data_IF_084489501788
#
_entry.id   IF_084489501788
#
_cell.length_a   1.000
_cell.length_b   1.000
_cell.length_c   1.000
_cell.angle_alpha   90.00
_cell.angle_beta   90.00
_cell.angle_gamma   90.00
#
_symmetry.space_group_name_H-M   'P 1'
#
loop_
_entity.id
_entity.type
_entity.pdbx_description
1 polymer ?
#
# COMPACT_ATOMS: atom_id res chain seq x y z
N UNK A 1 -30.56 17.71 -12.68
CA UNK A 1 -29.76 16.52 -12.91
C UNK A 1 -29.91 15.25 -12.86
N UNK A 2 -30.17 14.26 -14.19
CA UNK A 2 -30.25 13.49 -13.82
C UNK A 2 -29.67 12.57 -13.48
N UNK A 3 -30.29 11.15 -12.58
CA UNK A 3 -30.08 10.65 -11.53
C UNK A 3 -29.08 9.45 -12.16
N UNK A 4 -28.24 9.41 -11.47
CA UNK A 4 -27.07 8.44 -12.03
C UNK A 4 -28.20 7.11 -11.87
N UNK A 5 -27.34 6.05 -12.60
CA UNK A 5 -28.32 4.79 -12.16
C UNK A 5 -27.57 4.07 -11.63
N UNK A 6 -27.94 3.12 -10.54
CA UNK A 6 -26.91 2.58 -9.49
C UNK A 6 -25.74 2.02 -10.16
N UNK A 7 -25.06 1.39 -10.78
CA UNK A 7 -23.81 1.43 -11.64
C UNK A 7 -23.10 1.90 -11.35
N UNK A 8 -23.74 3.23 -12.03
CA UNK A 8 -22.45 4.73 -12.15
C UNK A 8 -22.29 5.41 -11.03
N UNK A 9 -22.82 4.70 -9.74
CA UNK A 9 -22.96 5.41 -8.49
C UNK A 9 -21.76 4.15 -7.78
N UNK A 10 -21.61 3.43 -8.14
CA UNK A 10 -20.33 2.29 -7.39
C UNK A 10 -19.03 2.62 -7.01
N UNK A 11 -18.44 3.61 -8.23
CA UNK A 11 -17.74 3.98 -7.44
C UNK A 11 -17.55 5.03 -6.23
N UNK A 12 -18.50 5.83 -6.71
CA UNK A 12 -18.95 6.80 -4.99
C UNK A 12 -18.97 5.74 -4.06
N UNK A 13 -19.46 4.75 -3.56
CA UNK A 13 -19.65 3.45 -2.70
C UNK A 13 -18.53 3.09 -2.35
N UNK A 14 -18.37 2.50 -3.32
CA UNK A 14 -16.40 2.09 -3.31
C UNK A 14 -15.64 3.31 -2.47
N UNK A 15 -15.19 4.56 -2.71
CA UNK A 15 -14.81 5.52 -1.89
C UNK A 15 -15.35 6.25 -0.29
N UNK A 16 -16.70 6.21 -0.73
CA UNK A 16 -17.35 6.02 0.93
C UNK A 16 -17.24 4.84 1.59
N UNK A 17 -17.10 3.78 1.23
CA UNK A 17 -16.66 2.82 2.12
C UNK A 17 -14.96 2.42 2.20
N UNK A 18 -14.19 3.06 1.22
CA UNK A 18 -13.10 3.25 1.83
C UNK A 18 -12.55 3.46 2.92
N UNK A 19 -13.30 5.17 2.91
CA UNK A 19 -13.36 6.14 3.83
C UNK A 19 -13.21 5.80 5.44
N UNK A 20 -14.91 4.95 4.94
CA UNK A 20 -15.61 4.27 6.74
C UNK A 20 -14.35 2.94 7.20
N UNK A 21 -14.22 2.80 6.56
CA UNK A 21 -13.16 1.10 6.64
C UNK A 21 -11.61 1.86 7.33
N UNK A 22 -11.36 2.90 6.65
CA UNK A 22 -9.65 3.37 7.34
C UNK A 22 -10.38 3.85 8.38
N UNK A 23 -11.04 4.53 8.58
CA UNK A 23 -11.57 5.18 9.92
C UNK A 23 -11.67 4.82 11.39
N UNK A 24 -12.26 3.41 10.76
CA UNK A 24 -12.84 2.32 11.55
C UNK A 24 -12.43 0.79 11.87
N UNK A 25 -11.50 1.24 10.85
CA UNK A 25 -11.34 -0.28 10.69
C UNK A 25 -12.12 -1.94 9.96
N UNK A 26 -12.27 -3.17 9.82
CA UNK A 26 -12.81 -3.67 9.23
C UNK A 26 -14.11 -3.95 10.66
N UNK A 27 -13.71 -4.64 11.76
CA UNK A 27 -14.46 -5.23 12.37
C UNK A 27 -15.72 -4.21 12.71
N UNK A 28 -15.53 -2.77 13.06
CA UNK A 28 -16.02 -1.44 13.64
C UNK A 28 -17.08 -1.11 12.60
N UNK A 29 -16.47 -1.63 11.57
CA UNK A 29 -17.60 -0.40 10.43
C UNK A 29 -18.59 -1.37 10.26
N UNK A 30 -20.01 -0.37 10.33
CA UNK A 30 -21.22 -0.73 9.93
C UNK A 30 -21.92 -0.51 8.69
N UNK A 31 -22.82 -1.20 8.09
CA UNK A 31 -23.03 -0.86 7.05
C UNK A 31 -24.25 0.81 7.22
N UNK A 32 -24.31 1.38 8.22
CA UNK A 32 -25.29 2.36 8.41
C UNK A 32 -24.10 3.70 8.11
N UNK A 33 -22.84 3.22 8.63
CA UNK A 33 -22.01 4.31 8.80
C UNK A 33 -21.54 4.61 7.33
N UNK A 34 -21.21 3.62 6.44
CA UNK A 34 -20.67 4.25 4.92
C UNK A 34 -22.33 4.67 4.51
N UNK A 35 -23.72 4.39 5.01
CA UNK A 35 -24.77 4.74 3.91
C UNK A 35 -24.48 6.23 4.29
N UNK A 36 -24.15 6.32 5.81
CA UNK A 36 -24.61 7.49 6.47
C UNK A 36 -23.57 8.71 5.40
N UNK A 37 -22.31 8.42 4.83
CA UNK A 37 -21.42 9.15 4.35
C UNK A 37 -21.73 9.57 3.14
N UNK A 38 -22.78 8.28 2.45
CA UNK A 38 -23.14 8.36 1.32
C UNK A 38 -24.78 9.32 0.82
N UNK A 39 -25.36 9.64 2.36
CA UNK A 39 -26.16 10.45 2.57
C UNK A 39 -27.77 9.12 2.04
N UNK A 40 -27.45 8.35 2.17
CA UNK A 40 -28.29 6.72 1.89
C UNK A 40 -28.87 6.83 2.87
N UNK A 41 -29.92 6.03 3.03
CA UNK A 41 -30.72 5.28 3.65
C UNK A 41 -29.79 3.95 4.19
N UNK A 42 -29.86 2.74 5.64
CA UNK A 42 -28.49 1.73 5.44
C UNK A 42 -29.79 1.28 4.56
N UNK A 43 -30.80 0.98 4.18
CA UNK A 43 -31.46 0.25 3.52
C UNK A 43 -31.47 0.36 1.73
N UNK A 44 -30.86 1.32 1.54
CA UNK A 44 -30.65 1.66 -0.27
C UNK A 44 -29.08 1.66 -0.25
N UNK A 45 -28.17 1.29 0.49
CA UNK A 45 -26.79 0.78 0.05
C UNK A 45 -26.70 -1.06 0.18
N UNK A 46 -28.21 -1.41 0.37
CA UNK A 46 -27.78 -2.94 0.23
C UNK A 46 -28.53 -3.41 -0.96
N UNK A 47 -28.81 -2.10 -1.71
CA UNK A 47 -29.40 -2.02 -3.26
C UNK A 47 -28.15 -2.34 -4.46
N UNK A 48 -26.42 -2.01 -3.74
CA UNK A 48 -25.49 -1.90 -3.84
C UNK A 48 -25.18 -2.95 -3.62
N UNK A 49 -24.89 -3.61 -2.79
CA UNK A 49 -24.07 -4.92 -2.29
C UNK A 49 -24.77 -5.64 -1.04
N UNK A 50 -24.55 -6.70 -1.12
CA UNK A 50 -25.36 -8.17 -0.13
C UNK A 50 -24.87 -7.06 1.26
N UNK A 51 -23.63 -7.45 1.64
CA UNK A 51 -23.36 -7.69 2.86
C UNK A 51 -22.10 -6.77 2.90
N UNK A 52 -21.35 -6.81 3.76
CA UNK A 52 -20.22 -5.89 4.40
C UNK A 52 -18.78 -6.17 3.94
N UNK A 53 -19.18 -8.06 3.90
CA UNK A 53 -17.70 -8.72 3.06
C UNK A 53 -17.70 -7.98 1.14
N UNK A 54 -18.82 -7.82 0.72
CA UNK A 54 -19.66 -7.44 -0.81
C UNK A 54 -18.97 -6.55 -0.79
N UNK A 55 -19.50 -5.68 0.55
CA UNK A 55 -18.61 -3.78 0.31
C UNK A 55 -17.34 -3.64 0.05
N UNK A 56 -16.27 -4.68 1.12
CA UNK A 56 -15.02 -4.39 1.34
C UNK A 56 -14.19 -5.16 0.03
N UNK A 57 -14.98 -6.06 -0.58
CA UNK A 57 -14.51 -6.63 -1.72
C UNK A 57 -14.65 -5.22 -3.13
N UNK A 58 -15.35 -4.96 -2.71
CA UNK A 58 -16.01 -3.69 -3.84
C UNK A 58 -15.15 -2.83 -4.01
N UNK A 59 -14.78 -2.43 -2.54
CA UNK A 59 -13.63 -1.72 -2.55
C UNK A 59 -11.96 -1.64 -3.36
N UNK A 60 -11.69 -2.60 -3.07
CA UNK A 60 -10.43 -3.52 -3.97
C UNK A 60 -10.86 -3.74 -5.70
N UNK A 61 -11.74 -4.09 -5.44
CA UNK A 61 -12.43 -4.34 -6.84
C UNK A 61 -12.27 -3.31 -7.87
N UNK A 62 -12.62 -2.11 -7.14
CA UNK A 62 -13.00 -0.80 -8.05
C UNK A 62 -11.64 -0.03 -8.15
N UNK A 63 -11.03 0.10 -6.76
CA UNK A 63 -9.25 0.35 -7.04
C UNK A 63 -8.50 -0.43 -8.19
N UNK A 64 -8.86 -2.23 -7.94
CA UNK A 64 -7.67 -2.70 -9.34
C UNK A 64 -8.40 -2.02 -10.57
N UNK A 65 -9.39 -1.73 -10.81
CA UNK A 65 -9.74 -2.36 -11.90
C UNK A 65 -10.55 -3.21 -12.57
N UNK A 66 -11.06 -4.02 -11.61
CA UNK A 66 -11.71 -5.70 -11.77
C UNK A 66 -13.26 -5.32 -12.90
N UNK A 67 -13.74 -4.03 -12.54
CA UNK A 67 -14.93 -3.61 -13.12
C UNK A 67 -14.38 -3.02 -14.38
N UNK A 68 -13.59 -3.35 -15.37
CA UNK A 68 -13.11 -2.32 -16.26
C UNK A 68 -13.84 -2.69 -17.81
N UNK A 69 -14.39 -3.86 -17.89
CA UNK A 69 -15.36 -4.57 -18.45
C UNK A 69 -17.04 -4.38 -18.73
N UNK A 70 -17.08 -3.86 -17.65
CA UNK A 70 -18.37 -3.19 -17.33
C UNK A 70 -18.70 -3.79 -16.12
N UNK A 71 -19.93 -2.69 -15.43
CA UNK A 71 -20.55 -3.02 -13.56
C UNK A 71 -20.96 -4.48 -13.47
N UNK A 72 -20.67 -5.02 -12.48
CA UNK A 72 -20.76 -6.21 -12.16
C UNK A 72 -22.33 -6.35 -11.68
N UNK A 73 -23.20 -7.50 -11.81
CA UNK A 73 -24.32 -7.73 -11.41
C UNK A 73 -24.75 -6.76 -9.70
N UNK A 74 -26.01 -6.27 -9.45
CA UNK A 74 -26.54 -5.60 -8.42
C UNK A 74 -27.84 -6.33 -7.87
N UNK A 75 -27.95 -6.68 -6.30
CA UNK A 75 -26.68 -5.92 -5.76
C UNK A 75 -25.11 -6.84 -5.36
N UNK A 76 -24.16 -6.60 -5.63
CA UNK A 76 -22.74 -7.37 -5.31
C UNK A 76 -23.04 -8.11 -4.50
N UNK A 77 -22.85 -9.10 -5.06
CA UNK A 77 -22.85 -10.98 -4.39
C UNK A 77 -21.55 -10.81 -3.00
N UNK A 78 -22.12 -11.20 -1.92
CA UNK A 78 -21.15 -12.25 -0.95
C UNK A 78 -20.25 -13.17 -1.45
N UNK A 79 -18.52 -12.07 -1.95
CA UNK A 79 -17.79 -13.29 -1.94
C UNK A 79 -16.86 -14.13 -1.02
N UNK A 80 -16.73 -15.19 -1.52
CA UNK A 80 -16.13 -16.23 -0.62
C UNK A 80 -14.53 -15.46 0.29
N UNK A 81 -14.41 -15.91 1.42
CA UNK A 81 -13.40 -14.88 2.06
C UNK A 81 -11.97 -15.20 1.12
N UNK A 82 -11.87 -16.48 0.57
CA UNK A 82 -10.31 -15.92 0.10
C UNK A 82 -10.60 -15.79 -1.41
N UNK A 83 -11.30 -15.28 -2.17
CA UNK A 83 -11.60 -14.48 -3.59
C UNK A 83 -11.24 -13.13 -2.78
N UNK A 84 -11.64 -12.44 -1.88
CA UNK A 84 -11.33 -11.22 -1.50
C UNK A 84 -9.79 -11.15 -1.10
N UNK A 85 -9.31 -12.29 -0.78
CA UNK A 85 -7.53 -12.11 0.14
C UNK A 85 -6.82 -12.36 -1.28
N UNK A 86 -7.27 -13.48 -2.81
CA UNK A 86 -6.92 -13.24 -3.61
C UNK A 86 -7.27 -11.69 -4.60
N UNK A 87 -7.55 -11.34 -4.76
CA UNK A 87 -7.76 -10.08 -4.88
C UNK A 87 -6.95 -9.21 -4.91
N UNK A 88 -6.79 -8.57 -3.23
CA UNK A 88 -6.23 -7.85 -2.81
C UNK A 88 -4.39 -8.30 -2.97
N UNK A 89 -4.02 -9.83 -3.03
CA UNK A 89 -2.69 -10.44 -2.95
C UNK A 89 -2.09 -9.99 -4.83
N UNK A 90 -3.41 -10.02 -5.72
CA UNK A 90 -3.10 -9.84 -7.21
C UNK A 90 -2.98 -8.38 -7.46
N UNK A 91 -3.55 -7.58 -6.98
CA UNK A 91 -3.35 -6.23 -7.43
C UNK A 91 -2.05 -5.89 -6.46
N UNK A 92 -1.54 -6.11 -5.12
CA UNK A 92 -0.98 -5.73 -5.12
C UNK A 92 0.14 -6.01 -4.91
N UNK A 93 0.18 -7.20 -5.43
CA UNK A 93 1.58 -8.16 -6.47
C UNK A 93 1.81 -7.01 -7.26
N UNK A 94 1.04 -6.85 -8.57
CA UNK A 94 1.02 -5.66 -9.82
C UNK A 94 1.44 -4.74 -9.36
N UNK A 95 0.87 -4.10 -8.55
CA UNK A 95 1.75 -2.65 -8.10
C UNK A 95 2.50 -2.67 -7.14
N UNK A 96 3.14 -3.49 -6.39
CA UNK A 96 3.92 -4.12 -5.60
C UNK A 96 5.63 -4.36 -6.07
N UNK A 97 6.06 -3.62 -7.36
CA UNK A 97 7.30 -4.18 -8.08
C UNK A 97 8.46 -3.80 -7.82
N UNK A 98 9.46 -4.71 -7.42
CA UNK A 98 10.45 -4.35 -7.07
C UNK A 98 11.98 -4.44 -7.80
N UNK A 99 11.77 -4.57 -9.19
CA UNK A 99 12.37 -4.33 -10.24
C UNK A 99 13.72 -3.79 -10.06
N UNK A 100 13.82 -2.70 -9.71
CA UNK A 100 15.08 -2.27 -9.71
C UNK A 100 16.08 -2.57 -8.24
N UNK A 101 15.49 -2.91 -7.24
CA UNK A 101 16.12 -3.90 -6.14
C UNK A 101 16.66 -5.30 -6.45
N UNK A 102 15.44 -5.70 -7.10
CA UNK A 102 15.60 -7.37 -7.68
C UNK A 102 17.49 -7.18 -8.75
N UNK A 103 17.38 -6.62 -9.33
CA UNK A 103 18.35 -6.24 -10.50
C UNK A 103 20.05 -5.31 -9.81
N UNK A 104 19.71 -5.01 -8.40
CA UNK A 104 20.61 -4.61 -8.14
C UNK A 104 21.44 -5.73 -6.86
N UNK A 105 20.34 -6.87 -6.60
CA UNK A 105 21.06 -7.99 -5.75
C UNK A 105 21.13 -8.93 -6.86
N UNK A 106 21.14 -8.64 -8.27
CA UNK A 106 21.34 -10.41 -9.27
C UNK A 106 22.94 -9.42 -9.43
N UNK A 107 23.48 -8.32 -9.38
CA UNK A 107 24.64 -7.78 -9.45
C UNK A 107 25.81 -7.41 -8.23
N UNK A 108 26.89 -8.08 -8.53
CA UNK A 108 27.93 -7.74 -7.67
C UNK A 108 28.47 -6.32 -8.13
N UNK A 109 29.03 -5.99 -9.40
CA UNK A 109 29.57 -4.40 -9.50
C UNK A 109 28.64 -3.66 -9.62
N UNK A 110 28.88 -2.57 -9.34
CA UNK A 110 28.10 -1.08 -8.90
C UNK A 110 28.31 -0.31 -9.73
N UNK A 111 28.43 0.66 -10.97
CA UNK A 111 29.26 1.82 -11.36
C UNK A 111 28.43 2.83 -10.91
N UNK A 112 27.50 3.02 -10.29
CA UNK A 112 27.36 4.46 -9.58
C UNK A 112 26.18 3.99 -8.36
N UNK A 113 27.02 3.40 -7.11
CA UNK A 113 26.10 3.18 -6.29
C UNK A 113 24.77 4.36 -5.48
N UNK A 114 25.18 5.26 -5.40
CA UNK A 114 24.13 6.20 -5.80
C UNK A 114 22.72 6.41 -6.39
N UNK A 115 23.12 6.67 -7.94
CA UNK A 115 21.95 6.36 -8.54
C UNK A 115 21.56 5.27 -8.69
N UNK A 116 22.01 3.59 -8.32
CA UNK A 116 21.41 2.58 -8.03
C UNK A 116 20.56 2.64 -6.44
N UNK A 117 20.97 3.44 -5.30
CA UNK A 117 20.02 3.39 -3.73
C UNK A 117 18.83 4.69 -4.07
N UNK A 118 19.42 5.53 -5.03
CA UNK A 118 18.16 6.00 -5.27
C UNK A 118 16.86 5.83 -5.91
N UNK A 119 17.31 4.82 -7.36
CA UNK A 119 16.37 4.72 -7.67
C UNK A 119 15.83 3.38 -7.15
N UNK A 120 15.86 2.88 -6.11
CA UNK A 120 15.33 1.53 -5.29
C UNK A 120 14.26 2.96 -4.31
N UNK A 121 14.77 3.56 -3.98
CA UNK A 121 14.27 4.68 -2.87
C UNK A 121 12.86 5.31 -3.59
N UNK A 122 13.04 5.98 -4.90
CA UNK A 122 12.46 6.46 -6.13
C UNK A 122 10.76 5.35 -6.08
N UNK A 123 10.88 4.06 -6.62
CA UNK A 123 10.19 3.15 -6.92
C UNK A 123 9.78 2.93 -5.83
N UNK A 124 9.96 2.41 -4.86
CA UNK A 124 9.45 2.19 -3.30
C UNK A 124 8.70 3.46 -3.21
N UNK A 125 8.62 4.44 -3.07
CA UNK A 125 8.30 5.91 -2.81
C UNK A 125 7.27 6.31 -3.62
N UNK A 126 7.38 6.14 -5.19
CA UNK A 126 6.08 6.45 -5.79
C UNK A 126 4.97 5.23 -5.64
N UNK A 127 5.78 4.16 -5.37
CA UNK A 127 4.60 2.75 -4.99
C UNK A 127 3.45 3.54 -3.88
N UNK A 128 4.56 3.46 -2.95
CA UNK A 128 3.37 3.65 -1.82
C UNK A 128 2.79 5.20 -1.86
N UNK A 129 3.00 6.38 -2.33
CA UNK A 129 2.02 7.30 -2.91
C UNK A 129 0.63 7.09 -3.20
N UNK A 130 0.72 5.86 -4.42
CA UNK A 130 -0.37 5.63 -5.03
C UNK A 130 -1.33 5.14 -4.77
N UNK A 131 -0.80 3.87 -3.99
CA UNK A 131 -1.50 3.11 -3.22
C UNK A 131 -1.65 3.20 -1.56
N UNK A 132 -0.79 3.80 -1.05
CA UNK A 132 -0.92 4.08 0.38
C UNK A 132 -2.72 3.92 0.95
N UNK A 133 -3.99 4.62 0.03
CA UNK A 133 -5.01 4.26 0.96
C UNK A 133 -5.36 2.96 0.80
N UNK A 134 -5.44 2.04 -0.36
CA UNK A 134 -5.27 1.19 -0.03
C UNK A 134 -4.32 -0.65 1.16
N UNK A 135 -3.33 0.79 1.13
CA UNK A 135 -2.29 -0.58 1.92
C UNK A 135 -2.49 -0.12 3.36
N UNK A 136 -3.16 1.19 3.99
CA UNK A 136 -3.63 1.56 4.73
C UNK A 136 -5.30 0.96 5.32
N UNK A 137 -5.83 0.81 3.98
CA UNK A 137 -7.48 -0.40 4.65
C UNK A 137 -6.69 -1.73 4.94
N UNK A 138 -5.22 -2.43 4.44
CA UNK A 138 -5.04 -3.69 4.97
C UNK A 138 -4.45 -3.97 6.16
N UNK A 139 -3.84 -3.02 6.37
CA UNK A 139 -2.78 -3.09 7.46
C UNK A 139 -3.96 -2.31 8.59
N UNK A 140 -5.18 -1.95 8.38
CA UNK A 140 -5.91 -1.32 9.53
C UNK A 140 -7.08 -2.31 9.63
N UNK A 141 -7.16 -3.47 8.65
CA UNK A 141 -8.26 -4.46 8.67
C UNK A 141 -7.55 -5.78 9.02
N UNK A 142 -5.97 -5.79 8.91
CA UNK A 142 -5.02 -7.09 8.94
C UNK A 142 -5.58 -7.93 10.80
N UNK A 143 -5.86 -7.31 11.78
CA UNK A 143 -6.03 -7.30 12.98
C UNK A 143 -7.64 -8.30 13.20
N UNK A 144 -8.25 -7.65 11.76
CA UNK A 144 -9.44 -8.76 12.00
C UNK A 144 -9.37 -10.02 11.15
N UNK A 145 -8.97 -9.46 10.44
CA UNK A 145 -8.98 -10.79 8.91
C UNK A 145 -7.72 -11.51 8.80
N UNK A 146 -7.40 -13.01 9.67
CA UNK A 146 -6.39 -13.51 9.67
C UNK A 146 -5.35 -13.56 8.27
N UNK A 147 -6.52 -14.31 7.62
CA UNK A 147 -5.81 -14.50 6.22
C UNK A 147 -5.27 -13.54 5.42
N UNK A 148 -5.77 -11.84 5.21
CA UNK A 148 -5.23 -11.02 5.03
C UNK A 148 -4.27 -10.36 5.91
N UNK A 149 -3.81 -10.74 7.19
CA UNK A 149 -2.75 -10.69 7.75
C UNK A 149 -1.65 -11.29 7.33
N UNK A 150 -1.50 -12.93 7.48
CA UNK A 150 -0.51 -13.24 7.04
C UNK A 150 -0.31 -13.07 5.28
N UNK A 151 -1.08 -12.81 4.22
CA UNK A 151 -0.91 -12.26 2.93
C UNK A 151 -0.24 -10.91 3.25
N UNK A 152 -0.54 -9.71 3.68
CA UNK A 152 0.81 -8.91 3.87
C UNK A 152 1.53 -8.55 4.86
N UNK A 153 1.47 -9.68 5.90
CA UNK A 153 2.98 -9.63 6.51
C UNK A 153 3.79 -10.59 5.93
N UNK A 154 3.23 -11.34 6.17
CA UNK A 154 3.85 -13.07 5.80
C UNK A 154 4.73 -13.58 4.31
N UNK A 155 3.48 -12.69 3.68
CA UNK A 155 3.90 -13.17 1.61
C UNK A 155 4.46 -11.49 1.03
N UNK A 156 3.96 -10.63 1.84
CA UNK A 156 3.96 -9.31 0.64
C UNK A 156 5.60 -8.62 1.64
N UNK A 157 5.36 -8.49 2.98
CA UNK A 157 6.45 -7.47 3.77
C UNK A 157 7.57 -7.91 4.11
N UNK A 158 7.56 -9.27 4.81
CA UNK A 158 8.67 -9.93 5.29
C UNK A 158 9.29 -10.49 3.92
N UNK A 159 9.25 -10.76 2.67
CA UNK A 159 10.17 -11.60 1.45
C UNK A 159 10.84 -9.93 0.92
N UNK A 160 10.07 -8.85 0.71
CA UNK A 160 10.59 -7.75 1.06
C UNK A 160 11.47 -7.23 1.75
N UNK A 161 11.69 -7.21 3.11
CA UNK A 161 12.48 -7.16 3.79
C UNK A 161 13.60 -7.99 3.94
N UNK A 162 13.35 -9.18 3.68
CA UNK A 162 14.45 -10.34 3.35
C UNK A 162 15.46 -9.55 2.05
N UNK A 163 15.13 -9.02 1.15
CA UNK A 163 15.22 -8.65 -0.06
C UNK A 163 15.96 -7.28 0.03
N UNK A 164 15.59 -6.50 0.94
CA UNK A 164 16.68 -5.37 1.61
C UNK A 164 17.33 -5.65 2.24
N UNK A 165 17.41 -6.61 3.26
CA UNK A 165 18.55 -6.52 3.88
C UNK A 165 19.91 -7.41 3.27
N UNK A 166 19.56 -8.04 1.98
CA UNK A 166 20.71 -9.41 1.48
C UNK A 166 21.16 -8.00 0.60
N UNK A 167 20.57 -7.02 -0.04
CA UNK A 167 20.83 -5.25 -0.60
C UNK A 167 21.88 -5.22 -0.29
N UNK A 168 21.84 -4.77 1.14
CA UNK A 168 22.34 -4.28 1.75
C UNK A 168 23.65 -4.66 2.20
N UNK A 169 23.50 -6.19 2.49
CA UNK A 169 24.94 -6.72 3.38
C UNK A 169 25.87 -6.80 1.48
N UNK A 170 25.40 -7.13 0.50
CA UNK A 170 26.21 -7.38 -0.62
C UNK A 170 26.63 -5.79 -0.61
N UNK A 171 26.32 -5.17 -0.68
CA UNK A 171 26.52 -3.26 -0.82
C UNK A 171 27.65 -2.92 0.15
N UNK A 172 27.39 -3.66 1.36
CA UNK A 172 28.64 -3.16 2.78
C UNK A 172 29.63 -4.35 2.48
N UNK A 173 29.46 -5.61 1.80
CA UNK A 173 30.66 -6.24 1.39
C UNK A 173 31.32 -6.02 0.25
N UNK A 174 30.93 -5.51 -0.83
CA UNK A 174 31.23 -5.01 -2.04
C UNK A 174 31.89 -3.19 -1.50
N UNK A 175 31.93 -2.89 -0.29
CA UNK A 175 32.73 -1.24 0.18
C UNK A 175 31.89 -0.14 -0.38
N UNK A 176 30.37 -0.96 -0.93
CA UNK A 176 29.91 0.53 -1.36
C UNK A 176 29.17 0.92 -0.56
N UNK A 177 28.50 0.66 0.59
CA UNK A 177 27.62 0.65 1.82
C UNK A 177 28.96 1.45 3.14
N UNK A 178 28.29 2.05 3.42
CA UNK A 178 29.02 1.67 5.67
C UNK A 178 28.80 0.28 5.85
N UNK A 179 29.94 0.09 6.79
CA UNK A 179 29.24 -0.99 7.95
C UNK A 179 28.13 -0.76 8.65
N UNK A 180 26.84 -1.74 8.74
CA UNK A 180 25.92 -1.41 9.71
C UNK A 180 25.91 -2.68 10.56
N UNK A 181 25.40 -2.22 12.03
CA UNK A 181 25.47 -3.53 13.31
C UNK A 181 24.65 -4.48 12.63
N UNK A 182 23.32 -4.57 12.07
CA UNK A 182 22.58 -5.40 11.31
C UNK A 182 22.00 -5.51 10.20
N UNK A 183 21.97 -5.87 9.03
CA UNK A 183 21.56 -5.43 8.13
C UNK A 183 19.90 -5.62 7.64
N UNK A 184 19.30 -6.41 8.71
CA UNK A 184 17.43 -7.05 9.04
C UNK A 184 17.19 -5.08 9.43
N UNK A 185 17.79 -5.01 10.40
CA UNK A 185 17.79 -3.37 11.22
C UNK A 185 17.35 -2.29 10.04
N UNK A 186 18.61 -2.60 9.35
CA UNK A 186 19.27 -1.27 7.96
C UNK A 186 17.97 -1.45 7.20
N UNK A 187 17.61 -2.66 6.73
CA UNK A 187 16.49 -3.02 5.62
C UNK A 187 15.31 -2.33 7.01
N UNK A 188 15.18 -2.66 7.57
CA UNK A 188 13.58 -1.60 8.05
C UNK A 188 13.80 -0.39 7.98
N UNK A 189 14.77 0.28 8.91
CA UNK A 189 14.81 1.57 8.48
C UNK A 189 15.16 2.05 7.67
N UNK A 190 15.11 1.38 6.46
CA UNK A 190 15.27 2.10 5.49
C UNK A 190 13.90 2.06 4.60
N UNK A 191 13.52 0.59 4.97
CA UNK A 191 11.67 0.92 4.76
C UNK A 191 10.82 1.60 5.34
N UNK A 192 10.90 1.33 6.45
CA UNK A 192 10.04 2.40 7.47
C UNK A 192 10.18 4.01 7.05
N UNK A 193 11.47 4.64 7.05
CA UNK A 193 11.94 6.00 6.40
C UNK A 193 11.24 6.29 5.12
N UNK A 194 11.25 5.30 4.21
CA UNK A 194 10.07 5.38 3.15
C UNK A 194 8.68 5.19 3.16
N UNK A 195 8.40 4.61 4.12
CA UNK A 195 6.92 3.73 4.11
C UNK A 195 6.00 5.54 5.08
N UNK A 196 6.81 6.02 6.16
CA UNK A 196 6.75 7.01 6.84
C UNK A 196 6.33 8.24 6.11
N UNK A 197 6.97 8.26 5.21
CA UNK A 197 7.17 9.98 4.47
C UNK A 197 6.20 9.76 3.10
N UNK A 198 6.35 8.68 2.45
CA UNK A 198 5.04 8.82 1.10
C UNK A 198 3.80 8.40 1.60
N UNK A 199 3.63 7.50 2.89
CA UNK A 199 2.30 6.96 3.18
C UNK A 199 1.89 7.49 4.78
N UNK A 200 2.17 7.10 5.96
CA UNK A 200 1.53 7.08 6.79
C UNK A 200 1.64 8.91 7.60
N UNK A 201 2.74 9.98 7.54
CA UNK A 201 2.67 11.35 7.53
C UNK A 201 1.10 12.16 6.49
N UNK A 202 0.56 11.41 5.89
CA UNK A 202 -0.62 11.77 4.96
C UNK A 202 -1.81 11.27 5.97
N UNK A 203 -1.46 10.53 6.97
CA UNK A 203 -2.79 10.41 8.16
C UNK A 203 -2.50 11.02 9.04
N UNK A 204 -1.18 11.73 9.40
CA UNK A 204 -0.71 12.36 10.88
C UNK A 204 -1.12 13.81 10.65
N UNK A 205 -2.36 14.41 11.71
CA UNK A 205 -2.76 15.44 11.70
C UNK A 205 -1.43 16.53 11.85
N UNK A 206 -0.23 15.80 12.61
CA UNK A 206 0.98 16.85 12.75
C UNK A 206 2.19 17.00 11.33
N UNK A 207 1.46 16.57 10.60
CA UNK A 207 2.41 16.43 9.49
C UNK A 207 2.27 17.10 8.50
N UNK A 208 0.89 18.18 8.43
CA UNK A 208 0.21 18.72 7.07
C UNK A 208 1.11 20.00 6.92
N UNK A 209 2.24 20.00 7.76
CA UNK A 209 3.25 21.28 7.05
C UNK A 209 3.87 20.47 5.75
N UNK A 210 4.11 19.07 5.79
CA UNK A 210 5.24 18.85 5.04
C UNK A 210 4.50 18.62 3.92
N UNK A 211 5.27 18.85 2.90
CA UNK A 211 4.63 18.95 1.23
C UNK A 211 5.57 17.36 0.96
N UNK A 212 4.51 17.16 -0.36
CA UNK A 212 5.24 15.51 -0.94
C UNK A 212 6.65 15.75 -1.64
N UNK A 213 7.49 16.73 -1.83
CA UNK A 213 8.46 17.44 -2.37
C UNK A 213 9.41 17.55 -1.37
N UNK A 214 9.56 18.06 -0.67
CA UNK A 214 10.20 18.38 0.82
C UNK A 214 10.31 16.85 1.64
N UNK A 215 9.09 15.88 1.07
CA UNK A 215 8.83 14.60 2.02
C UNK A 215 9.77 13.54 1.33
N UNK A 216 9.79 14.03 -0.02
CA UNK A 216 10.77 12.65 -0.98
C UNK A 216 11.94 12.94 -0.98
N UNK A 217 12.22 14.94 -0.88
CA UNK A 217 13.59 15.31 -1.10
C UNK A 217 14.78 14.28 -0.22
N UNK A 218 14.13 14.64 1.22
CA UNK A 218 14.44 14.69 2.31
C UNK A 218 15.00 13.26 2.70
N UNK A 219 14.27 12.09 2.90
CA UNK A 219 13.96 10.85 2.35
C UNK A 219 15.32 10.39 1.34
N UNK A 220 15.29 10.87 0.45
CA UNK A 220 16.54 10.72 -0.28
C UNK A 220 17.73 11.10 -0.09
N UNK A 221 17.86 11.78 0.56
CA UNK A 221 19.09 12.83 0.88
C UNK A 221 19.40 11.84 2.57
N UNK A 222 18.78 11.98 3.20
CA UNK A 222 19.27 11.14 4.53
C UNK A 222 19.33 9.46 4.35
N UNK A 223 18.94 9.43 3.50
CA UNK A 223 18.82 7.75 3.21
C UNK A 223 20.09 7.62 2.63
N UNK A 224 20.73 8.13 1.30
CA UNK A 224 21.58 7.90 0.80
C UNK A 224 23.02 8.50 1.69
N UNK A 225 22.87 9.01 2.59
CA UNK A 225 23.97 9.86 3.53
C UNK A 225 23.87 8.79 4.41
N UNK A 226 23.09 8.40 4.97
CA UNK A 226 23.37 7.16 6.29
C UNK A 226 23.71 5.69 5.48
N UNK A 227 23.46 5.52 4.28
CA UNK A 227 24.12 3.86 3.86
C UNK A 227 25.54 4.30 2.99
N UNK A 228 25.58 5.33 2.36
CA UNK A 228 26.72 5.56 1.55
C UNK A 228 28.17 5.73 1.69
N UNK A 229 28.94 5.72 1.62
CA UNK A 229 30.71 5.68 2.14
C UNK A 229 30.67 7.26 1.20
N UNK A 230 31.54 8.49 1.72
CA UNK A 230 32.09 9.26 1.21
C UNK A 230 32.90 8.77 -0.01
N UNK A 231 32.94 9.35 -1.00
CA UNK A 231 33.80 9.40 -1.68
C UNK A 231 35.18 10.25 -1.47
N UNK A 232 36.16 9.19 -1.03
CA UNK A 232 37.67 9.60 -0.93
C UNK A 232 38.02 10.43 -2.05
#
# INVERSE_FOLDING_TARGET
MPRLSPEERLPDVATAAMRVFRANGYRRTLMADVAAELGLSSGALYTYVESKEALFYLVFAQAFGTFADGPPPLPLATPRPEETVELIRAGLTRENRVDRLRAAVSRRRVDDPRAELIGIIEERYHMFERVWPLLSLVERSAPDLPDLAEEYYQRGRRPLLDLLARYIDQRVRGGYFRPVPDTVTAARFLLESITWFAWHRREDPDSSMITDEAARATVIRLVTAAFLKESS
#
